data_IF_198275899839
#
_entry.id   IF_198275899839
#
_cell.length_a   1.000
_cell.length_b   1.000
_cell.length_c   1.000
_cell.angle_alpha   90.00
_cell.angle_beta   90.00
_cell.angle_gamma   90.00
#
_symmetry.space_group_name_H-M   'P 1'
#
loop_
_entity.id
_entity.type
_entity.pdbx_description
1 polymer ?
#
# COMPACT_ATOMS: atom_id res chain seq x y z
N UNK A 1 1.34 5.55 6.42
CA UNK A 1 0.28 5.00 7.13
C UNK A 1 -0.55 5.55 6.19
N UNK A 2 -1.60 4.58 5.56
CA UNK A 2 -2.65 5.33 4.53
C UNK A 2 -4.09 5.35 5.35
N UNK A 3 -4.48 5.60 4.92
CA UNK A 3 -6.10 5.46 5.37
C UNK A 3 -7.21 6.18 3.75
N UNK A 4 -8.13 5.41 3.83
CA UNK A 4 -9.21 5.31 3.19
C UNK A 4 -10.88 5.46 3.53
N UNK A 5 -11.61 5.72 3.14
CA UNK A 5 -12.88 6.09 4.07
C UNK A 5 -13.29 4.28 3.98
N UNK A 6 -14.11 4.01 4.73
CA UNK A 6 -14.40 2.37 5.26
C UNK A 6 -13.47 1.90 5.97
N UNK A 7 -11.63 1.98 6.23
CA UNK A 7 -11.17 1.40 6.09
C UNK A 7 -11.26 0.88 8.04
N UNK A 8 -11.91 2.29 9.02
CA UNK A 8 -11.86 2.34 10.16
C UNK A 8 -10.49 2.65 10.84
N UNK A 9 -10.27 2.12 11.60
CA UNK A 9 -8.64 2.66 12.62
C UNK A 9 -7.99 1.40 11.66
N UNK A 10 -6.72 1.91 11.53
CA UNK A 10 -5.92 1.07 10.70
C UNK A 10 -4.88 0.97 11.77
N UNK A 11 -4.63 -0.65 12.62
CA UNK A 11 -3.86 -1.25 13.58
C UNK A 11 -2.82 -2.06 12.92
N UNK A 12 -1.95 -1.80 13.57
CA UNK A 12 -0.61 -2.64 12.49
C UNK A 12 -0.72 -3.93 13.87
N UNK A 13 0.02 -5.08 13.49
CA UNK A 13 0.07 -6.52 14.29
C UNK A 13 0.68 -5.85 15.63
N UNK A 14 0.12 -6.90 16.39
CA UNK A 14 1.34 -6.49 18.13
C UNK A 14 2.65 -6.31 18.08
N UNK A 15 3.13 -5.51 19.09
CA UNK A 15 4.02 -5.21 18.96
C UNK A 15 5.16 -4.76 17.98
N UNK A 16 4.17 -4.31 16.76
CA UNK A 16 4.87 -3.38 15.61
C UNK A 16 4.50 -2.12 15.68
N UNK A 17 5.40 -1.54 15.10
CA UNK A 17 5.41 0.28 14.55
C UNK A 17 6.26 0.75 13.86
N UNK A 18 6.16 1.92 13.37
CA UNK A 18 6.83 2.56 12.28
C UNK A 18 7.64 3.38 13.42
N UNK A 19 8.87 3.70 12.90
CA UNK A 19 9.95 4.05 13.82
C UNK A 19 9.59 5.90 13.48
N UNK A 20 9.80 6.78 14.20
CA UNK A 20 9.75 8.53 14.00
C UNK A 20 10.84 8.50 15.32
N UNK A 21 12.42 9.58 14.56
CA UNK A 21 13.12 9.51 15.35
C UNK A 21 13.14 11.23 15.46
N UNK A 22 13.60 11.70 16.48
CA UNK A 22 13.21 13.22 17.18
C UNK A 22 13.34 14.04 15.41
N UNK A 23 14.36 14.32 14.39
CA UNK A 23 14.25 14.89 13.89
C UNK A 23 13.33 14.59 12.14
N UNK A 24 12.68 13.39 12.35
CA UNK A 24 12.04 13.27 10.97
C UNK A 24 10.80 14.41 11.41
N UNK A 25 10.36 14.02 10.06
CA UNK A 25 9.23 15.50 9.79
C UNK A 25 7.52 14.56 9.33
N UNK A 26 6.55 14.75 10.22
CA UNK A 26 5.35 14.12 10.06
C UNK A 26 4.69 14.93 8.82
N UNK A 27 4.55 14.49 7.67
CA UNK A 27 3.65 15.05 6.49
C UNK A 27 2.53 14.39 6.28
N UNK A 28 1.53 15.28 6.49
CA UNK A 28 0.13 14.53 6.45
C UNK A 28 -0.35 15.38 4.92
N UNK A 29 -0.93 13.88 4.05
CA UNK A 29 -1.68 14.38 2.58
C UNK A 29 -2.77 13.78 3.03
N UNK A 30 -3.90 14.88 2.53
CA UNK A 30 -5.41 14.37 2.43
C UNK A 30 -5.91 14.40 1.00
N UNK A 31 -6.66 13.85 0.21
CA UNK A 31 -7.02 13.68 -1.03
C UNK A 31 -8.80 14.18 -0.66
N UNK A 32 -9.33 15.35 -1.42
CA UNK A 32 -10.46 15.84 -1.47
C UNK A 32 -11.10 15.46 -3.00
N UNK A 33 -12.48 14.79 -2.56
CA UNK A 33 -12.61 14.35 -4.21
C UNK A 33 -14.11 15.59 -4.03
N UNK A 34 -14.19 16.77 -4.88
CA UNK A 34 -14.55 18.36 -4.78
C UNK A 34 -15.58 17.94 -5.95
N UNK A 35 -16.39 17.01 -6.03
CA UNK A 35 -17.18 17.00 -7.28
C UNK A 35 -18.72 17.63 -6.91
N UNK A 36 -18.48 17.60 -5.91
CA UNK A 36 -19.62 18.54 -5.37
C UNK A 36 -19.66 20.60 -5.17
N UNK A 37 -19.76 20.88 -6.28
CA UNK A 37 -19.63 22.30 -5.97
C UNK A 37 -19.73 23.58 -5.16
N UNK A 38 -21.08 22.50 -4.25
CA UNK A 38 -22.03 23.78 -3.20
C UNK A 38 -20.53 23.59 -1.69
N UNK A 39 -19.65 22.62 -1.64
CA UNK A 39 -18.60 23.06 -1.33
C UNK A 39 -17.55 23.50 -1.63
N UNK A 40 -17.52 24.28 -2.41
CA UNK A 40 -16.22 25.03 -3.10
C UNK A 40 -16.21 26.00 -2.19
N UNK A 41 -14.90 26.69 -1.54
CA UNK A 41 -14.38 27.59 -0.51
C UNK A 41 -14.60 27.44 0.64
N UNK A 42 -15.12 25.94 1.25
CA UNK A 42 -15.19 25.49 2.65
C UNK A 42 -14.12 25.38 3.36
N UNK A 43 -13.99 26.04 4.07
CA UNK A 43 -13.34 24.98 5.53
C UNK A 43 -13.28 23.72 5.83
N UNK A 44 -12.06 22.99 6.20
CA UNK A 44 -12.19 21.63 6.32
C UNK A 44 -10.99 21.78 7.52
N UNK A 45 -11.27 20.73 8.54
CA UNK A 45 -10.21 20.59 10.16
C UNK A 45 -10.13 19.06 10.10
N UNK A 46 -9.54 18.68 9.46
CA UNK A 46 -9.58 16.85 9.80
C UNK A 46 -8.43 16.84 10.82
N UNK A 47 -8.78 15.74 11.74
CA UNK A 47 -7.87 15.65 12.81
C UNK A 47 -7.66 13.50 12.44
N UNK A 48 -6.15 13.85 12.47
CA UNK A 48 -5.58 12.45 13.07
C UNK A 48 -5.25 11.96 14.36
N UNK A 49 -5.53 11.38 14.78
CA UNK A 49 -5.36 10.20 15.83
C UNK A 49 -4.04 9.38 15.93
N UNK A 50 -2.87 9.32 16.62
CA UNK A 50 -2.12 8.57 16.57
C UNK A 50 -1.58 8.24 18.01
N UNK A 51 -1.16 6.42 17.83
CA UNK A 51 -0.98 6.17 19.02
C UNK A 51 0.46 5.72 19.35
N UNK A 52 1.05 5.81 19.92
CA UNK A 52 2.52 6.22 20.50
C UNK A 52 3.10 5.41 21.53
N UNK A 53 4.79 4.91 20.85
CA UNK A 53 4.90 3.72 21.94
C UNK A 53 6.56 4.37 22.38
N UNK A 54 7.25 4.06 23.71
CA UNK A 54 8.92 4.49 23.59
C UNK A 54 9.11 3.35 22.85
N UNK A 55 9.11 2.19 22.70
CA UNK A 55 10.10 1.11 22.18
C UNK A 55 8.69 -0.01 21.52
N UNK A 56 8.86 -0.51 20.45
CA UNK A 56 8.25 -1.89 20.42
C UNK A 56 8.93 -2.97 19.56
N UNK A 57 8.63 -4.31 19.68
CA UNK A 57 9.56 -5.53 19.48
C UNK A 57 10.18 -5.76 17.55
N UNK A 58 9.12 -4.97 16.77
CA UNK A 58 9.30 -5.18 15.42
C UNK A 58 9.12 -3.79 14.91
N UNK A 59 10.67 -3.12 14.49
CA UNK A 59 10.04 -2.06 13.12
C UNK A 59 9.12 -2.54 12.30
N UNK A 60 8.41 -1.74 11.92
CA UNK A 60 7.50 -2.12 10.68
C UNK A 60 7.88 -0.83 9.40
N UNK A 61 7.66 -1.84 8.16
CA UNK A 61 7.86 -0.80 7.26
C UNK A 61 6.57 -0.88 6.14
N UNK A 62 6.66 0.58 5.58
CA UNK A 62 5.60 -0.32 4.77
C UNK A 62 5.98 0.47 3.19
N UNK A 63 5.63 -0.66 2.06
CA UNK A 63 5.88 -0.39 0.56
C UNK A 63 5.21 -0.48 -0.10
N UNK A 64 5.38 0.49 -1.31
CA UNK A 64 4.37 0.19 -2.03
C UNK A 64 4.96 0.65 -3.43
N UNK A 65 5.10 -0.50 -4.38
CA UNK A 65 5.65 -1.14 -5.58
C UNK A 65 4.22 -0.66 -6.51
N UNK A 66 4.41 0.38 -7.45
CA UNK A 66 3.55 0.97 -8.36
C UNK A 66 3.93 1.75 -9.46
N UNK A 67 4.43 0.72 -10.68
CA UNK A 67 4.87 0.68 -11.99
C UNK A 67 4.45 1.55 -12.74
N UNK A 68 3.01 1.45 -12.35
CA UNK A 68 2.12 2.65 -13.18
C UNK A 68 2.40 3.71 -12.86
N UNK A 69 2.42 3.86 -11.56
CA UNK A 69 2.60 5.06 -11.24
C UNK A 69 3.80 5.34 -11.58
N UNK A 70 4.81 4.55 -11.42
CA UNK A 70 6.29 5.27 -11.74
C UNK A 70 6.39 5.82 -12.87
N UNK A 71 5.23 4.77 -14.17
CA UNK A 71 5.52 5.39 -15.60
C UNK A 71 4.91 6.60 -15.96
N UNK A 72 4.10 7.33 -15.14
CA UNK A 72 4.04 8.97 -15.26
C UNK A 72 4.84 9.91 -15.01
N UNK A 73 6.17 9.57 -14.33
CA UNK A 73 7.31 10.64 -14.43
C UNK A 73 8.30 10.22 -15.86
N UNK A 74 7.84 9.06 -16.99
CA UNK A 74 8.61 9.09 -18.34
C UNK A 74 7.73 9.95 -19.29
N UNK A 75 8.45 10.03 -20.42
CA UNK A 75 7.77 10.56 -21.93
C UNK A 75 6.61 9.64 -22.25
N UNK A 76 7.04 8.56 -22.12
CA UNK A 76 5.55 7.36 -22.40
C UNK A 76 4.85 6.84 -21.78
N UNK A 77 3.80 7.41 -20.55
CA UNK A 77 3.58 6.10 -19.84
C UNK A 77 2.79 5.04 -19.82
N UNK A 78 2.93 4.28 -18.96
CA UNK A 78 1.82 3.18 -19.26
C UNK A 78 0.23 3.88 -19.33
N UNK A 79 -0.32 3.25 -20.10
CA UNK A 79 -1.82 3.44 -20.99
C UNK A 79 -2.80 2.77 -20.80
N UNK A 80 -4.10 2.99 -20.37
CA UNK A 80 -5.39 1.70 -20.50
C UNK A 80 -5.70 2.46 -22.38
N UNK A 81 -5.63 1.44 -22.81
CA UNK A 81 -6.03 1.80 -24.51
C UNK A 81 -7.65 1.38 -24.22
N UNK A 82 -8.61 2.75 -25.17
CA UNK A 82 -9.70 2.59 -24.59
C UNK A 82 -10.68 1.45 -25.33
N UNK A 83 -11.26 0.95 -25.03
CA UNK A 83 -12.55 -0.11 -25.81
C UNK A 83 -12.00 -1.76 -25.88
N UNK A 84 -10.98 -1.91 -24.66
CA UNK A 84 -10.34 -3.03 -24.15
C UNK A 84 -11.00 -3.96 -23.11
N UNK A 85 -11.80 -5.02 -23.52
CA UNK A 85 -12.48 -6.02 -22.14
C UNK A 85 -11.55 -6.10 -21.09
N UNK A 86 -10.61 -6.11 -20.76
CA UNK A 86 -9.57 -7.17 -20.30
C UNK A 86 -8.45 -6.68 -20.72
N UNK A 87 -7.23 -5.97 -19.61
CA UNK A 87 -5.78 -5.79 -19.99
C UNK A 87 -5.36 -6.12 -18.72
N UNK A 88 -4.24 -7.27 -18.79
CA UNK A 88 -3.53 -7.60 -17.91
C UNK A 88 -2.07 -6.50 -17.49
N UNK A 89 -1.69 -6.09 -16.50
CA UNK A 89 -0.25 -5.82 -16.45
C UNK A 89 0.44 -6.57 -15.44
N UNK A 90 1.72 -6.77 -15.47
CA UNK A 90 1.78 -7.68 -14.53
C UNK A 90 3.70 -7.04 -14.42
N UNK A 91 4.11 -6.73 -12.98
CA UNK A 91 5.21 -6.33 -12.55
C UNK A 91 6.28 -7.35 -11.91
N UNK A 92 7.32 -7.55 -11.93
CA UNK A 92 8.20 -7.81 -10.93
C UNK A 92 9.01 -7.03 -10.01
N UNK A 93 8.62 -6.87 -8.52
CA UNK A 93 9.40 -6.46 -7.82
C UNK A 93 10.16 -7.37 -6.45
N UNK A 94 11.57 -6.51 -6.68
CA UNK A 94 12.91 -7.27 -5.53
C UNK A 94 12.51 -6.86 -4.54
N UNK A 95 11.75 -7.45 -3.36
CA UNK A 95 12.42 -7.22 -2.10
C UNK A 95 13.81 -7.01 -1.14
N UNK A 96 14.39 -7.92 -1.81
CA UNK A 96 16.04 -7.82 -1.31
C UNK A 96 16.32 -6.46 -1.34
N UNK A 97 16.14 -5.56 -2.26
CA UNK A 97 17.16 -4.57 -2.78
C UNK A 97 17.00 -3.58 -1.62
N UNK A 98 15.27 -3.62 -1.03
CA UNK A 98 14.31 -2.61 -0.02
C UNK A 98 15.20 -3.42 1.14
N UNK A 99 15.26 -4.77 1.79
CA UNK A 99 15.89 -5.30 2.78
C UNK A 99 17.17 -4.72 2.81
N UNK A 100 17.93 -4.68 1.53
CA UNK A 100 19.20 -4.38 1.62
C UNK A 100 19.21 -2.64 2.32
N UNK A 101 18.73 -1.92 1.72
CA UNK A 101 18.59 -0.71 1.67
C UNK A 101 18.38 -0.59 3.49
N UNK A 102 17.21 -0.80 3.94
CA UNK A 102 16.96 -0.83 5.48
C UNK A 102 18.43 -1.39 5.88
N UNK A 103 19.47 -2.21 5.68
CA UNK A 103 20.19 -2.67 6.20
C UNK A 103 19.70 -3.96 7.09
N UNK A 104 18.84 -4.46 6.40
CA UNK A 104 18.48 -6.02 7.05
C UNK A 104 18.89 -7.23 5.79
N UNK A 105 18.91 -7.64 6.65
CA UNK A 105 19.59 -9.43 5.99
C UNK A 105 17.99 -10.01 5.79
N UNK A 106 17.14 -10.12 6.65
CA UNK A 106 15.39 -10.78 6.19
C UNK A 106 14.51 -9.88 6.72
N UNK A 107 13.03 -10.26 6.25
CA UNK A 107 12.11 -9.98 6.86
C UNK A 107 10.86 -10.37 6.94
N UNK A 108 9.78 -10.14 7.42
CA UNK A 108 8.72 -10.80 8.16
C UNK A 108 7.30 -9.96 6.64
N UNK A 109 6.96 -10.21 5.85
CA UNK A 109 5.67 -9.66 5.20
C UNK A 109 4.61 -9.94 5.83
N UNK A 110 4.08 -8.97 6.69
CA UNK A 110 3.26 -9.12 7.98
C UNK A 110 1.46 -8.56 7.36
N UNK A 111 1.97 -8.20 5.84
CA UNK A 111 0.16 -7.80 5.41
C UNK A 111 0.36 -7.22 4.03
N UNK A 112 -0.65 -7.29 3.79
CA UNK A 112 -0.44 -6.03 2.40
C UNK A 112 -1.95 -5.17 2.23
N UNK A 113 -1.77 -4.25 1.47
CA UNK A 113 -3.04 -3.32 0.94
C UNK A 113 -3.50 -3.58 -0.53
N UNK A 114 -3.99 -4.47 -0.56
CA UNK A 114 -4.73 -4.38 -2.42
C UNK A 114 -5.12 -2.93 -2.46
N UNK A 115 -4.61 -2.49 -3.71
CA UNK A 115 -5.30 -1.28 -3.92
C UNK A 115 -4.69 -1.29 -5.84
N UNK A 116 -6.14 -0.65 -6.33
CA UNK A 116 -6.31 -0.12 -8.04
C UNK A 116 -7.45 1.01 -8.20
N UNK A 117 -7.22 1.77 -8.76
CA UNK A 117 -8.44 2.58 -9.39
C UNK A 117 -9.05 1.97 -9.69
N UNK A 118 -10.37 2.83 -10.64
CA UNK A 118 -11.92 2.25 -10.31
C UNK A 118 -11.98 1.20 -11.75
N UNK A 119 -11.03 1.09 -12.57
CA UNK A 119 -10.73 0.45 -13.57
C UNK A 119 -10.05 -1.12 -13.15
N UNK A 120 -9.44 -1.20 -12.05
CA UNK A 120 -8.85 -2.48 -11.59
C UNK A 120 -10.24 -3.69 -11.37
N UNK A 121 -10.36 -4.78 -11.73
CA UNK A 121 -10.84 -5.78 -11.59
C UNK A 121 -10.44 -7.26 -10.62
N UNK A 122 -9.14 -7.47 -10.36
CA UNK A 122 -8.45 -8.35 -10.24
C UNK A 122 -6.97 -8.21 -9.79
N UNK A 123 -6.32 -8.49 -8.49
CA UNK A 123 -5.01 -8.20 -8.55
C UNK A 123 -4.81 -9.59 -7.96
N UNK A 124 -3.81 -10.29 -8.76
CA UNK A 124 -2.65 -11.14 -7.49
C UNK A 124 -1.59 -11.31 -7.23
N UNK A 125 -0.95 -10.97 -5.88
CA UNK A 125 0.50 -10.92 -5.77
C UNK A 125 0.98 -12.62 -5.28
N UNK A 126 2.61 -12.82 -5.76
CA UNK A 126 2.66 -14.52 -5.89
C UNK A 126 4.37 -14.06 -5.25
N UNK A 127 4.72 -14.20 -4.23
CA UNK A 127 6.20 -14.29 -3.76
C UNK A 127 6.93 -15.71 -4.43
N UNK A 128 8.27 -15.31 -5.20
CA UNK A 128 8.70 -16.44 -5.81
C UNK A 128 10.36 -16.51 -4.66
N UNK A 129 10.54 -17.60 -4.82
CA UNK A 129 12.01 -17.73 -3.37
C UNK A 129 12.62 -18.71 -3.89
N UNK A 130 13.90 -18.70 -4.98
CA UNK A 130 14.82 -19.34 -5.12
C UNK A 130 13.81 -20.70 -6.44
N UNK A 131 14.60 -22.02 -6.56
CA UNK A 131 13.23 -22.32 -7.05
C UNK A 131 12.52 -23.30 -6.30
N UNK A 132 11.83 -22.90 -5.02
CA UNK A 132 10.24 -23.12 -4.38
C UNK A 132 9.40 -22.06 -5.27
N UNK A 133 8.46 -23.10 -6.01
CA UNK A 133 7.50 -22.61 -6.90
C UNK A 133 6.98 -21.26 -5.99
N UNK A 134 5.83 -20.50 -6.68
CA UNK A 134 5.22 -19.18 -6.06
C UNK A 134 4.11 -19.46 -5.28
N UNK A 135 4.14 -18.62 -3.81
CA UNK A 135 3.47 -18.61 -2.84
C UNK A 135 2.46 -17.79 -3.42
N UNK A 136 1.46 -17.92 -3.11
CA UNK A 136 0.21 -16.73 -2.82
C UNK A 136 0.50 -15.99 -2.06
N UNK A 137 0.49 -14.56 -2.13
CA UNK A 137 0.18 -13.57 -1.17
C UNK A 137 -0.59 -12.92 -1.58
N UNK A 138 -1.43 -12.58 -2.18
CA UNK A 138 -2.30 -12.09 -2.82
C UNK A 138 -3.51 -12.38 -3.30
N UNK A 139 -4.63 -12.68 -3.50
CA UNK A 139 -5.53 -13.05 -4.65
C UNK A 139 -6.96 -12.44 -4.20
N UNK A 140 -6.78 -11.43 -5.05
CA UNK A 140 -8.16 -10.46 -5.49
C UNK A 140 -8.89 -11.08 -6.35
N UNK A 141 -10.37 -11.98 -6.30
CA UNK A 141 -10.97 -12.04 -7.77
C UNK A 141 -11.98 -11.32 -8.20
N UNK A 142 -12.32 -10.30 -7.05
CA UNK A 142 -13.48 -8.90 -7.12
C UNK A 142 -13.35 -8.01 -7.30
N UNK A 143 -12.24 -6.80 -6.91
CA UNK A 143 -11.99 -5.70 -6.45
C UNK A 143 -13.09 -4.46 -6.60
N UNK A 144 -13.17 -4.00 -5.92
CA UNK A 144 -13.91 -2.65 -5.63
C UNK A 144 -13.31 -1.69 -4.60
N UNK A 145 -13.53 -0.68 -5.47
CA UNK A 145 -12.52 0.84 -5.29
C UNK A 145 -13.21 1.16 -4.01
N UNK A 146 -14.57 0.98 -3.31
CA UNK A 146 -14.58 1.30 -2.07
C UNK A 146 -14.10 0.00 -0.98
N UNK A 147 -13.21 -0.90 -1.50
CA UNK A 147 -12.71 -1.89 -0.39
C UNK A 147 -11.11 -1.81 -0.63
N UNK A 148 -10.75 -0.37 0.44
CA UNK A 148 -9.68 -0.32 0.35
C UNK A 148 -8.73 -0.95 1.87
N UNK A 149 -8.54 -2.24 1.76
CA UNK A 149 -8.11 -2.18 3.92
C UNK A 149 -6.66 -2.73 3.73
N UNK A 150 -6.28 -2.87 4.82
CA UNK A 150 -5.18 -3.67 5.10
C UNK A 150 -5.58 -5.19 5.47
N UNK A 151 -4.48 -5.93 4.96
CA UNK A 151 -4.73 -7.16 5.51
C UNK A 151 -3.55 -8.21 6.15
N UNK A 152 -3.71 -8.16 7.63
CA UNK A 152 -2.51 -8.74 7.60
C UNK A 152 -2.86 -10.48 7.94
N UNK A 153 -1.44 -10.92 7.90
CA UNK A 153 -1.47 -12.60 7.64
C UNK A 153 -1.68 -13.15 9.37
N UNK A 154 -2.58 -14.32 9.40
CA UNK A 154 -2.55 -14.74 11.17
C UNK A 154 -1.03 -15.69 11.21
N UNK A 155 -0.12 -15.80 10.04
CA UNK A 155 0.73 -16.39 10.34
C UNK A 155 1.79 -15.48 8.79
N UNK A 156 2.80 -14.41 9.56
CA UNK A 156 3.59 -13.78 8.34
C UNK A 156 4.42 -13.80 7.73
N UNK A 157 4.37 -13.87 6.24
CA UNK A 157 5.19 -15.03 5.19
C UNK A 157 6.91 -14.39 5.78
N UNK A 158 7.74 -15.25 5.73
CA UNK A 158 9.36 -14.74 5.80
C UNK A 158 9.81 -14.91 4.72
#
# INVERSE_FOLDING_TARGET
MSWAPGQGISELPEGTGYRIAKDDWMIVQVHYNLTEEALAGTEDKTKFHVRWADSVEREGHFFLPDDLLSSLATPDPIELAPGEPSVKFSFDFEPGNFLKYLGAESGQLLGVLPHMHQYGRKQRVELVEGDAGPQCVADVQRWDFNWQLYYFYEQPIR
#
